data_IF_215146072197
#
_entry.id   IF_215146072197
#
_cell.length_a   1.000
_cell.length_b   1.000
_cell.length_c   1.000
_cell.angle_alpha   90.00
_cell.angle_beta   90.00
_cell.angle_gamma   90.00
#
_symmetry.space_group_name_H-M   'P 1'
#
loop_
_entity.id
_entity.type
_entity.pdbx_description
1 polymer ?
#
# COMPACT_ATOMS: atom_id res chain seq x y z
N UNK A 1 -24.63 -0.14 9.19
CA UNK A 1 -23.72 0.13 7.90
C UNK A 1 -23.01 -0.63 7.77
N UNK A 2 -22.03 -1.42 8.89
CA UNK A 2 -20.93 -2.20 8.79
C UNK A 2 -20.99 -3.62 8.06
N UNK A 3 -22.07 -4.09 7.92
CA UNK A 3 -22.24 -5.44 7.61
C UNK A 3 -22.30 -5.11 5.73
N UNK A 4 -22.16 -4.12 5.04
CA UNK A 4 -22.68 -3.71 3.73
C UNK A 4 -20.86 -3.36 3.28
N UNK A 5 -19.97 -2.67 4.24
CA UNK A 5 -18.84 -2.65 4.19
C UNK A 5 -17.64 -3.71 4.43
N UNK A 6 -18.48 -4.58 5.11
CA UNK A 6 -17.64 -6.24 4.67
C UNK A 6 -17.65 -6.94 4.03
N UNK A 7 -18.71 -6.78 3.19
CA UNK A 7 -19.30 -7.34 1.60
C UNK A 7 -18.07 -6.64 0.85
N UNK A 8 -18.45 -5.02 1.11
CA UNK A 8 -17.08 -4.02 -0.21
C UNK A 8 -16.00 -4.81 0.13
N UNK A 9 -15.65 -5.20 1.31
CA UNK A 9 -14.20 -5.20 2.05
C UNK A 9 -13.98 -6.66 1.14
N UNK A 10 -14.52 -7.62 1.17
CA UNK A 10 -14.31 -9.09 0.55
C UNK A 10 -14.08 -9.15 -0.86
N UNK A 11 -14.93 -8.20 -1.62
CA UNK A 11 -14.92 -8.00 -3.22
C UNK A 11 -13.55 -7.18 -3.19
N UNK A 12 -13.08 -6.47 -2.60
CA UNK A 12 -12.27 -5.18 -2.53
C UNK A 12 -10.28 -6.17 -2.65
N UNK A 13 -10.34 -7.06 -1.31
CA UNK A 13 -9.45 -7.85 -1.30
C UNK A 13 -9.11 -9.17 -2.55
N UNK A 14 -10.80 -9.58 -2.67
CA UNK A 14 -10.69 -10.63 -4.08
C UNK A 14 -9.89 -9.54 -5.26
N UNK A 15 -9.99 -8.25 -5.53
CA UNK A 15 -9.51 -7.42 -6.71
C UNK A 15 -8.37 -7.39 -6.46
N UNK A 16 -7.38 -7.06 -5.27
CA UNK A 16 -5.87 -6.58 -4.82
C UNK A 16 -5.27 -7.74 -5.13
N UNK A 17 -6.19 -9.31 -4.78
CA UNK A 17 -5.16 -10.54 -4.84
C UNK A 17 -4.97 -10.98 -5.89
N UNK A 18 -5.97 -10.54 -7.38
CA UNK A 18 -5.58 -10.38 -8.85
C UNK A 18 -4.91 -9.62 -9.42
N UNK A 19 -4.37 -8.29 -8.58
CA UNK A 19 -2.97 -7.39 -9.14
C UNK A 19 -1.97 -7.66 -8.48
N UNK A 20 -2.04 -8.57 -7.81
CA UNK A 20 -0.50 -9.41 -7.45
C UNK A 20 0.88 -9.36 -8.50
N UNK A 21 1.47 -9.42 -8.88
CA UNK A 21 2.53 -9.11 -9.98
C UNK A 21 3.10 -11.17 -9.42
N UNK A 22 3.69 -11.75 -10.87
CA UNK A 22 4.41 -12.46 -10.08
C UNK A 22 5.93 -12.18 -9.48
N UNK A 23 6.40 -12.80 -8.47
CA UNK A 23 7.76 -12.63 -8.06
C UNK A 23 8.77 -11.63 -9.04
N UNK A 24 8.97 -12.61 -10.02
CA UNK A 24 10.03 -12.07 -10.77
C UNK A 24 9.63 -10.98 -11.84
N UNK A 25 8.29 -10.37 -11.63
CA UNK A 25 7.67 -9.28 -12.34
C UNK A 25 7.83 -8.32 -10.96
N UNK A 26 8.08 -7.95 -9.66
CA UNK A 26 7.68 -7.49 -9.09
C UNK A 26 9.08 -6.52 -7.87
N UNK A 27 9.82 -6.19 -8.87
CA UNK A 27 10.45 -5.70 -8.61
C UNK A 27 10.60 -4.46 -7.95
N UNK A 28 9.73 -3.59 -7.48
CA UNK A 28 9.37 -2.69 -7.01
C UNK A 28 8.32 -2.68 -5.16
N UNK A 29 8.19 -3.94 -4.72
CA UNK A 29 7.40 -4.17 -3.85
C UNK A 29 6.22 -4.38 -4.20
N UNK A 30 5.37 -4.02 -5.25
CA UNK A 30 4.03 -3.73 -5.89
C UNK A 30 2.89 -5.28 -4.36
N UNK A 31 3.81 -5.88 -4.48
CA UNK A 31 2.89 -7.29 -3.34
C UNK A 31 2.77 -7.08 -2.35
N UNK A 32 3.83 -6.35 -1.82
CA UNK A 32 4.02 -5.74 -0.46
C UNK A 32 2.95 -4.71 -0.06
N UNK A 33 2.62 -3.64 -1.34
CA UNK A 33 2.09 -2.90 -0.82
C UNK A 33 0.44 -3.37 -1.04
N UNK A 34 0.07 -4.46 -2.01
CA UNK A 34 -1.06 -5.10 -1.77
C UNK A 34 -1.58 -5.76 -0.60
N UNK A 35 -0.63 -6.35 -0.15
CA UNK A 35 -0.43 -7.46 1.03
C UNK A 35 -1.17 -6.71 2.66
N UNK A 36 -0.30 -5.27 2.28
CA UNK A 36 -0.70 -4.42 3.01
C UNK A 36 -2.00 -3.68 3.38
N UNK A 37 -2.36 -3.55 2.11
CA UNK A 37 -3.33 -3.33 1.97
C UNK A 37 -4.95 -4.20 2.21
N UNK A 38 -4.71 -5.58 1.94
CA UNK A 38 -5.26 -6.87 2.55
C UNK A 38 -5.22 -6.88 3.82
N UNK A 39 -4.20 -6.67 4.55
CA UNK A 39 -3.94 -6.66 6.07
C UNK A 39 -4.68 -5.30 6.50
N UNK A 40 -4.86 -4.04 5.85
CA UNK A 40 -5.41 -2.60 6.40
C UNK A 40 -7.28 -3.52 6.56
N UNK A 41 -7.39 -4.07 5.27
CA UNK A 41 -8.84 -4.38 4.92
C UNK A 41 -9.59 -5.46 5.86
N UNK A 42 -8.56 -6.53 6.48
CA UNK A 42 -8.82 -7.46 7.56
C UNK A 42 -8.30 -6.96 8.62
N UNK A 43 -8.40 -5.47 9.04
CA UNK A 43 -7.97 -4.97 10.46
C UNK A 43 -7.03 -6.27 11.09
N UNK A 44 -5.52 -6.56 10.58
CA UNK A 44 -4.53 -7.20 10.54
C UNK A 44 -3.44 -6.29 11.03
N UNK A 45 -3.50 -5.53 12.08
CA UNK A 45 -2.09 -4.60 12.33
C UNK A 45 -0.84 -5.19 12.39
N UNK A 46 -0.12 -6.57 12.68
CA UNK A 46 0.93 -6.98 12.78
C UNK A 46 1.35 -7.20 11.16
N UNK A 47 0.32 -8.34 10.74
CA UNK A 47 0.59 -7.77 9.30
C UNK A 47 0.92 -6.90 8.25
N UNK A 48 -0.24 -6.29 8.89
CA UNK A 48 0.41 -4.59 7.81
C UNK A 48 1.47 -4.02 8.16
N UNK A 49 2.05 -4.11 9.74
CA UNK A 49 3.77 -4.12 10.06
C UNK A 49 4.40 -4.53 9.10
N UNK A 50 4.64 -5.72 9.26
CA UNK A 50 5.11 -6.95 8.25
C UNK A 50 5.00 -6.36 7.31
N UNK A 51 4.51 -6.14 6.56
CA UNK A 51 4.51 -6.19 5.17
C UNK A 51 4.80 -4.72 4.60
N UNK A 52 4.77 -3.77 5.63
CA UNK A 52 6.16 -2.45 6.10
C UNK A 52 7.10 -2.93 5.62
N UNK A 53 7.38 -3.30 6.69
CA UNK A 53 8.71 -3.75 6.57
C UNK A 53 9.33 -3.87 5.70
N UNK A 54 8.81 -5.51 4.75
CA UNK A 54 9.42 -5.66 3.93
C UNK A 54 9.44 -4.98 2.26
N UNK A 55 7.99 -4.04 2.69
CA UNK A 55 8.02 -2.63 1.48
C UNK A 55 9.46 -2.04 1.90
N UNK A 56 9.42 -1.18 3.16
CA UNK A 56 10.60 -0.83 3.00
C UNK A 56 11.78 -1.23 2.82
N UNK A 57 12.26 -2.34 2.87
CA UNK A 57 13.60 -2.85 2.38
C UNK A 57 13.99 -3.62 1.09
N UNK A 58 12.76 -3.27 0.28
CA UNK A 58 13.04 -3.06 -1.19
C UNK A 58 14.22 -1.79 -1.58
N UNK A 59 15.16 -2.88 -2.40
CA UNK A 59 16.25 -1.83 -2.47
C UNK A 59 15.90 -0.98 -3.81
N UNK A 60 16.43 -0.06 -4.25
CA UNK A 60 16.24 0.50 -5.18
C UNK A 60 17.44 0.83 -6.18
N UNK A 61 16.38 0.37 -7.29
CA UNK A 61 17.59 -0.21 -8.52
C UNK A 61 18.85 0.60 -9.01
N UNK A 62 19.74 -0.26 -9.48
CA UNK A 62 20.85 1.29 -9.83
C UNK A 62 20.62 1.88 -11.29
N UNK A 63 21.16 3.05 -10.86
CA UNK A 63 20.78 4.14 -12.20
C UNK A 63 18.80 4.19 -12.24
N UNK A 64 18.65 3.79 -11.31
CA UNK A 64 17.23 4.32 -11.56
C UNK A 64 16.82 5.76 -11.18
N UNK A 65 16.79 6.12 -12.89
CA UNK A 65 16.45 7.76 -13.36
C UNK A 65 15.37 7.90 -13.57
N UNK A 66 13.96 8.16 -13.08
CA UNK A 66 12.66 8.21 -13.83
C UNK A 66 12.44 9.54 -14.28
N UNK A 67 11.81 9.42 -15.66
CA UNK A 67 11.75 10.66 -16.70
C UNK A 67 10.62 10.74 -16.77
N UNK A 68 10.29 12.02 -16.91
CA UNK A 68 8.78 12.35 -17.31
C UNK A 68 8.66 12.30 -18.92
N UNK A 69 6.68 12.19 -19.40
CA UNK A 69 6.52 12.28 -20.78
C UNK A 69 7.22 12.87 -21.93
N UNK A 70 8.40 14.10 -21.63
CA UNK A 70 9.02 14.87 -22.38
C UNK A 70 10.24 14.64 -21.93
N UNK A 71 11.05 13.55 -21.38
CA UNK A 71 12.03 13.21 -20.88
C UNK A 71 12.95 14.31 -19.94
N UNK A 72 12.31 14.56 -18.71
CA UNK A 72 12.90 14.99 -17.85
C UNK A 72 13.00 14.63 -16.66
N UNK A 73 14.11 14.43 -15.98
CA UNK A 73 13.81 13.65 -14.73
C UNK A 73 13.23 13.88 -13.58
N UNK A 74 12.34 13.32 -13.19
CA UNK A 74 11.38 13.24 -11.80
C UNK A 74 11.90 12.57 -10.76
N UNK A 75 11.31 13.20 -9.47
CA UNK A 75 11.87 12.55 -8.42
C UNK A 75 10.36 11.69 -7.95
N UNK A 76 10.77 10.22 -7.76
CA UNK A 76 9.81 8.95 -7.00
C UNK A 76 10.39 8.92 -5.91
N UNK A 77 9.65 8.99 -4.88
CA UNK A 77 10.25 8.33 -3.38
C UNK A 77 10.35 6.90 -3.83
N UNK A 78 11.00 6.26 -3.45
CA UNK A 78 11.32 4.98 -3.34
C UNK A 78 11.57 4.30 -2.07
N UNK A 79 10.81 2.68 -1.89
CA UNK A 79 9.89 2.00 -2.77
C UNK A 79 8.84 2.97 -2.81
N UNK A 80 7.80 2.67 -4.13
CA UNK A 80 6.91 3.14 -4.30
C UNK A 80 5.34 3.21 -3.29
N UNK A 81 4.92 3.27 -2.82
CA UNK A 81 3.61 3.36 -2.21
C UNK A 81 3.90 3.48 -0.42
N UNK A 82 5.21 3.13 -0.22
CA UNK A 82 5.50 3.34 0.92
C UNK A 82 4.79 4.45 2.27
N UNK A 83 4.62 5.50 1.30
CA UNK A 83 3.94 6.54 2.36
C UNK A 83 2.04 6.37 2.54
N UNK A 84 1.61 5.53 1.68
CA UNK A 84 0.54 4.89 1.93
C UNK A 84 0.51 4.21 2.86
N UNK A 85 1.28 2.96 2.66
CA UNK A 85 1.56 2.40 4.06
C UNK A 85 1.68 2.77 5.42
N UNK A 86 2.25 3.31 5.37
CA UNK A 86 2.48 4.48 6.68
C UNK A 86 1.18 5.25 7.11
N UNK A 87 0.78 5.77 6.30
CA UNK A 87 -0.93 6.25 6.56
C UNK A 87 -2.15 4.96 6.81
N UNK A 88 -1.75 3.81 6.49
CA UNK A 88 -2.44 2.72 7.29
C UNK A 88 -2.21 2.81 8.25
N UNK A 89 -0.87 2.23 8.84
CA UNK A 89 -0.46 2.34 9.93
C UNK A 89 -1.36 3.06 10.95
N UNK A 90 -1.12 4.76 10.64
CA UNK A 90 -1.06 5.39 11.38
C UNK A 90 -2.55 5.90 11.84
N UNK A 91 -3.93 5.12 10.80
CA UNK A 91 -4.86 5.23 10.67
C UNK A 91 -5.83 3.81 10.49
N UNK A 92 -4.37 2.90 11.57
CA UNK A 92 -5.61 1.60 12.15
C UNK A 92 -6.74 1.85 12.56
N UNK A 93 -7.90 1.32 13.08
CA UNK A 93 -8.67 1.57 13.31
C UNK A 93 -9.96 2.38 12.75
N UNK A 94 -9.49 3.04 11.41
CA UNK A 94 -10.33 4.14 10.65
C UNK A 94 -11.03 3.37 9.42
N UNK A 95 -12.34 3.80 8.98
CA UNK A 95 -12.62 3.42 7.52
C UNK A 95 -11.70 3.61 6.81
N UNK A 96 -11.50 2.91 5.32
CA UNK A 96 -10.61 3.31 4.09
C UNK A 96 -10.30 4.53 3.90
N UNK A 97 -12.03 5.05 3.59
CA UNK A 97 -12.38 6.09 2.84
C UNK A 97 -11.34 7.18 3.66
N UNK A 98 -10.83 7.55 5.30
CA UNK A 98 -10.66 8.44 5.88
C UNK A 98 -8.66 7.98 5.96
N UNK A 99 -8.13 7.61 5.67
CA UNK A 99 -6.82 7.14 5.15
C UNK A 99 -6.41 8.63 3.91
N UNK A 100 -7.23 8.77 3.23
CA UNK A 100 -7.30 10.19 2.15
C UNK A 100 -7.13 11.29 2.82
N UNK A 101 -7.90 11.84 3.73
CA UNK A 101 -8.38 13.24 4.08
C UNK A 101 -7.54 13.36 5.15
N UNK A 102 -6.56 12.97 5.38
CA UNK A 102 -6.10 13.32 7.00
C UNK A 102 -6.63 12.28 8.23
N UNK A 103 -6.48 11.16 8.43
CA UNK A 103 -7.02 10.72 9.75
C UNK A 103 -7.60 11.34 10.46
N UNK A 104 -8.94 11.69 11.01
CA UNK A 104 -9.02 11.75 12.81
C UNK A 104 -8.52 11.33 13.96
N UNK A 105 -7.27 11.13 13.28
CA UNK A 105 -6.35 10.79 14.89
C UNK A 105 -6.40 11.84 16.09
N UNK A 106 -8.24 12.37 16.65
CA UNK A 106 -7.86 13.30 17.37
C UNK A 106 -7.00 12.40 19.05
N UNK A 107 -6.59 12.92 19.37
CA UNK A 107 -5.38 12.97 20.30
C UNK A 107 -5.50 11.55 21.49
#
# INVERSE_FOLDING_TARGET
MLRAEVGQYQRAISLMKQARKSPEKDMSGWNYYVDATIAFLQSDREKLKNQREKLAAVPKPEGFNPTDADGNPIEIQWPPNLNIVDKFIRCFDQPYSEVYTECTAEK
#
